data_IF_926221294312
#
_entry.id   IF_926221294312
#
_cell.length_a   1.000
_cell.length_b   1.000
_cell.length_c   1.000
_cell.angle_alpha   90.00
_cell.angle_beta   90.00
_cell.angle_gamma   90.00
#
_symmetry.space_group_name_H-M   'P 1'
#
loop_
_entity.id
_entity.type
_entity.pdbx_description
1 polymer ?
#
# COMPACT_ATOMS: atom_id res chain seq x y z
N UNK A 1 21.27 -33.98 -14.72
CA UNK A 1 21.63 -32.10 -14.02
C UNK A 1 20.73 -31.76 -15.20
N UNK A 2 19.57 -30.76 -15.41
CA UNK A 2 19.49 -29.63 -15.93
C UNK A 2 19.65 -28.29 -15.04
N UNK A 3 20.84 -28.07 -15.51
CA UNK A 3 21.12 -26.59 -14.74
C UNK A 3 19.84 -25.42 -15.42
N UNK A 4 19.22 -25.22 -14.22
CA UNK A 4 18.60 -24.31 -14.25
C UNK A 4 19.18 -22.53 -14.19
N UNK A 5 19.70 -22.10 -15.62
CA UNK A 5 19.57 -20.90 -15.75
C UNK A 5 19.01 -19.97 -15.14
N UNK A 6 19.62 -18.92 -14.25
CA UNK A 6 19.71 -17.71 -14.02
C UNK A 6 18.10 -17.21 -14.59
N UNK A 7 17.22 -16.80 -13.75
CA UNK A 7 15.80 -15.82 -14.20
C UNK A 7 16.90 -14.57 -13.77
N UNK A 8 16.99 -13.84 -15.09
CA UNK A 8 17.66 -12.45 -14.89
C UNK A 8 16.72 -11.99 -14.72
N UNK A 9 16.87 -11.05 -13.62
CA UNK A 9 15.95 -9.59 -13.75
C UNK A 9 16.12 -8.71 -14.42
N UNK A 10 15.21 -8.92 -15.60
CA UNK A 10 14.75 -7.95 -16.30
C UNK A 10 14.76 -7.15 -15.93
N UNK A 11 15.33 -5.90 -16.00
CA UNK A 11 15.12 -4.27 -15.93
C UNK A 11 13.24 -3.88 -16.17
N UNK A 12 12.41 -2.80 -15.96
CA UNK A 12 11.45 -2.97 -15.90
C UNK A 12 11.54 -1.78 -17.41
N UNK A 13 11.53 -2.13 -18.16
CA UNK A 13 11.44 -1.41 -19.71
C UNK A 13 10.12 -1.05 -19.75
N UNK A 14 10.28 0.45 -19.53
CA UNK A 14 9.49 1.48 -20.55
C UNK A 14 7.99 1.53 -20.01
N UNK A 15 7.66 1.79 -18.72
CA UNK A 15 6.54 2.79 -17.82
C UNK A 15 6.94 3.99 -18.47
N UNK A 16 6.52 5.35 -19.09
CA UNK A 16 6.61 6.58 -18.96
C UNK A 16 6.63 7.12 -17.82
N UNK A 17 7.44 8.27 -17.30
CA UNK A 17 7.59 8.84 -16.29
C UNK A 17 6.04 9.33 -15.40
N UNK A 18 5.83 8.69 -14.35
CA UNK A 18 4.53 9.28 -13.66
C UNK A 18 4.44 10.36 -13.75
N UNK A 19 3.26 11.75 -13.86
CA UNK A 19 3.44 12.70 -13.57
C UNK A 19 3.23 12.98 -12.79
N UNK A 20 4.39 13.78 -11.85
CA UNK A 20 4.44 14.10 -10.19
C UNK A 20 4.93 15.76 -10.23
N UNK A 21 4.14 16.25 -8.95
CA UNK A 21 5.02 17.35 -7.99
C UNK A 21 6.49 17.37 -7.97
N UNK A 22 6.92 18.82 -7.68
CA UNK A 22 8.48 19.20 -7.35
C UNK A 22 8.74 18.17 -6.49
N UNK A 23 8.02 17.70 -5.28
CA UNK A 23 8.49 17.15 -4.18
C UNK A 23 8.48 15.33 -4.28
N UNK A 24 8.16 15.13 -5.26
CA UNK A 24 8.00 13.95 -5.89
C UNK A 24 6.58 12.49 -5.61
N UNK A 25 5.57 13.64 -5.40
CA UNK A 25 4.14 13.00 -5.17
C UNK A 25 3.94 13.11 -6.34
N UNK A 26 2.57 11.42 -7.04
CA UNK A 26 2.54 11.07 -8.02
C UNK A 26 1.13 11.96 -8.47
N UNK A 27 1.07 12.76 -9.32
CA UNK A 27 -0.49 13.11 -9.85
C UNK A 27 -1.12 12.10 -10.32
N UNK A 28 -1.12 11.24 -10.89
CA UNK A 28 -1.57 10.15 -11.24
C UNK A 28 -1.36 8.86 -10.48
N UNK A 29 -2.58 8.42 -10.01
CA UNK A 29 -2.19 6.94 -9.72
C UNK A 29 -3.31 5.72 -10.24
N UNK A 30 -3.29 4.76 -11.00
CA UNK A 30 -3.97 3.26 -11.48
C UNK A 30 -5.11 4.46 -12.42
N UNK A 31 -4.26 5.64 -13.22
CA UNK A 31 -5.18 6.17 -14.10
C UNK A 31 -6.02 7.05 -13.68
N UNK A 32 -6.12 7.44 -12.20
CA UNK A 32 -6.86 8.10 -11.77
C UNK A 32 -6.02 9.33 -11.59
N UNK A 33 -6.60 10.55 -11.77
CA UNK A 33 -5.76 11.99 -11.23
C UNK A 33 -6.17 12.13 -9.53
N UNK A 34 -4.81 12.46 -8.68
CA UNK A 34 -5.27 12.50 -7.46
C UNK A 34 -5.76 13.93 -7.04
N UNK A 35 -6.46 14.24 -6.24
CA UNK A 35 -6.98 16.17 -6.06
C UNK A 35 -6.01 16.24 -4.60
N UNK A 36 -5.89 17.64 -4.92
CA UNK A 36 -5.29 18.31 -3.78
C UNK A 36 -5.27 17.29 -2.37
N UNK A 37 -6.42 17.71 -1.43
CA UNK A 37 -6.40 16.84 -0.42
C UNK A 37 -5.69 15.41 -0.52
N UNK A 38 -5.83 14.96 -1.34
CA UNK A 38 -4.82 13.43 -1.34
C UNK A 38 -3.36 13.50 -1.45
N UNK A 39 -3.03 14.93 -2.25
CA UNK A 39 -1.84 14.65 -2.64
C UNK A 39 -0.88 15.53 -0.84
N UNK A 40 -1.68 16.39 -0.46
CA UNK A 40 -1.41 16.63 0.59
C UNK A 40 -1.29 15.37 1.97
N UNK A 41 -2.37 14.40 1.93
CA UNK A 41 -2.23 13.48 2.49
C UNK A 41 -1.17 12.27 2.38
N UNK A 42 -0.30 12.35 1.24
CA UNK A 42 0.19 11.74 0.57
C UNK A 42 1.81 12.13 1.41
N UNK A 43 1.93 13.51 1.29
CA UNK A 43 2.92 14.47 1.71
C UNK A 43 2.80 14.23 2.99
N UNK A 44 2.06 14.49 3.80
CA UNK A 44 1.78 13.82 5.76
C UNK A 44 2.14 12.55 5.79
N UNK A 45 2.04 11.89 5.11
CA UNK A 45 2.11 10.44 5.82
C UNK A 45 3.78 10.20 5.39
N UNK A 46 4.19 10.53 3.82
CA UNK A 46 5.45 10.52 4.04
C UNK A 46 6.67 11.27 4.76
N UNK A 47 6.14 12.42 5.68
CA UNK A 47 6.46 13.14 6.86
C UNK A 47 6.78 12.60 7.80
N UNK A 48 5.80 11.83 8.32
CA UNK A 48 6.14 10.99 8.83
C UNK A 48 6.68 9.92 9.16
N UNK A 49 6.65 9.35 7.91
CA UNK A 49 7.86 7.96 7.96
C UNK A 49 9.15 8.51 8.05
N UNK A 50 9.26 9.91 7.72
CA UNK A 50 11.24 10.25 7.82
C UNK A 50 10.98 10.71 9.41
N UNK A 51 10.10 11.14 9.57
CA UNK A 51 9.80 11.57 11.21
C UNK A 51 10.16 10.29 12.27
N UNK A 52 9.61 8.79 11.93
CA UNK A 52 9.73 7.93 12.44
C UNK A 52 11.16 7.40 12.47
N UNK A 53 11.86 7.10 13.79
CA UNK A 53 13.25 6.53 13.62
C UNK A 53 12.82 4.81 13.09
N UNK A 54 13.92 4.86 12.32
CA UNK A 54 13.51 3.31 11.37
C UNK A 54 14.05 2.45 12.71
N UNK A 55 12.96 1.99 13.51
CA UNK A 55 13.37 1.02 14.47
C UNK A 55 13.48 -0.32 13.38
N UNK A 56 14.39 -0.76 13.49
CA UNK A 56 14.79 -2.11 13.07
C UNK A 56 13.51 -3.11 13.53
N UNK A 57 12.45 -2.99 12.66
CA UNK A 57 11.60 -4.23 13.45
C UNK A 57 11.70 -5.69 13.29
N UNK A 58 12.16 -6.05 14.32
CA UNK A 58 12.46 -7.51 13.94
C UNK A 58 11.35 -8.36 12.98
N UNK A 59 11.57 -9.16 12.30
CA UNK A 59 10.69 -9.90 11.47
C UNK A 59 9.63 -10.95 12.07
N UNK A 60 8.44 -10.44 11.51
CA UNK A 60 7.35 -11.31 12.80
C UNK A 60 7.45 -12.95 12.21
N UNK A 61 7.80 -13.28 13.56
CA UNK A 61 7.64 -15.37 13.02
C UNK A 61 6.78 -15.71 13.93
N UNK A 62 5.73 -16.21 13.66
CA UNK A 62 4.59 -17.35 14.26
C UNK A 62 3.44 -15.66 14.09
N UNK A 63 3.40 -15.29 13.23
CA UNK A 63 2.25 -14.10 13.15
C UNK A 63 0.74 -14.42 14.08
N UNK A 64 0.29 -13.29 14.44
CA UNK A 64 -0.81 -13.15 14.75
C UNK A 64 -1.55 -14.77 15.66
N UNK A 65 -1.43 -14.61 17.35
CA UNK A 65 -2.40 -15.95 17.65
C UNK A 65 -3.50 -15.43 17.31
N UNK A 66 -4.63 -16.52 17.13
CA UNK A 66 -6.09 -16.42 16.47
C UNK A 66 -7.23 -15.47 17.24
N UNK A 67 -6.37 -15.29 18.58
CA UNK A 67 -7.27 -13.93 19.29
C UNK A 67 -7.14 -12.65 19.16
N UNK A 68 -6.33 -12.17 17.82
CA UNK A 68 -6.95 -10.65 17.47
C UNK A 68 -7.97 -11.08 16.72
N UNK A 69 -9.10 -11.68 17.30
CA UNK A 69 -10.42 -11.60 16.78
C UNK A 69 -10.83 -10.58 17.29
N UNK A 70 -11.10 -8.93 16.81
CA UNK A 70 -12.11 -8.36 16.95
C UNK A 70 -13.36 -8.83 16.01
N UNK A 71 -14.42 -9.57 17.07
CA UNK A 71 -15.81 -9.96 16.86
C UNK A 71 -16.17 -8.76 16.00
N UNK A 72 -16.68 -8.71 14.84
CA UNK A 72 -16.79 -7.84 14.13
C UNK A 72 -17.90 -7.19 14.50
N UNK A 73 -18.13 -6.11 15.10
CA UNK A 73 -19.05 -5.23 15.94
C UNK A 73 -18.66 -3.79 14.67
N UNK A 74 -19.58 -3.89 13.71
CA UNK A 74 -19.81 -2.81 12.96
C UNK A 74 -21.26 -3.25 12.53
N UNK A 75 -22.03 -2.59 12.13
CA UNK A 75 -23.03 -2.62 11.07
C UNK A 75 -22.91 -2.96 9.74
N UNK A 76 -22.94 -3.81 9.14
CA UNK A 76 -22.62 -3.94 7.75
C UNK A 76 -23.96 -3.85 6.88
N UNK A 77 -24.65 -2.66 7.38
CA UNK A 77 -25.91 -1.78 6.80
C UNK A 77 -25.87 -0.88 6.20
N UNK A 78 -25.50 -1.07 5.24
CA UNK A 78 -25.06 0.12 3.76
C UNK A 78 -26.57 0.61 3.51
N UNK A 79 -27.00 1.56 4.05
CA UNK A 79 -28.77 1.84 4.01
C UNK A 79 -29.83 1.13 4.53
N UNK A 80 -29.59 0.26 6.06
CA UNK A 80 -30.19 -0.55 6.23
C UNK A 80 -30.32 -2.05 5.47
N UNK A 81 -29.18 -2.58 4.74
CA UNK A 81 -28.98 -3.80 4.11
C UNK A 81 -27.79 -4.26 4.68
N UNK A 82 -27.61 -5.26 5.07
CA UNK A 82 -26.35 -6.69 5.37
C UNK A 82 -25.72 -6.86 4.11
N UNK A 83 -24.85 -6.27 3.77
CA UNK A 83 -24.13 -6.50 2.28
C UNK A 83 -23.00 -8.08 2.41
N UNK A 84 -23.06 -9.05 1.93
CA UNK A 84 -22.17 -10.32 1.66
C UNK A 84 -21.97 -10.75 0.74
N UNK A 85 -20.38 -10.40 0.74
CA UNK A 85 -19.49 -10.86 -0.66
C UNK A 85 -19.39 -12.44 -1.44
N UNK A 86 -20.59 -12.27 -2.27
CA UNK A 86 -20.50 -13.36 -2.85
C UNK A 86 -19.78 -12.95 -4.63
#
# INVERSE_FOLDING_TARGET
>A
MTDNAGKDDAPDQGQAPVPTTDDGIPLIVNGRRLSETEITALREARDRRDAIAREDQAREVGGAARDTNPTRYGDWEKAGRAIDFS
#
